data_IF_310698112302
#
_entry.id   IF_310698112302
#
_cell.length_a   1.000
_cell.length_b   1.000
_cell.length_c   1.000
_cell.angle_alpha   90.00
_cell.angle_beta   90.00
_cell.angle_gamma   90.00
#
_symmetry.space_group_name_H-M   'P 1'
#
loop_
_entity.id
_entity.type
_entity.pdbx_description
1 polymer ?
#
# COMPACT_ATOMS: atom_id res chain seq x y z
N UNK A 1 -36.37 54.76 -43.97
CA UNK A 1 -36.42 53.63 -44.02
C UNK A 1 -36.07 52.06 -42.74
N UNK A 2 -36.78 51.38 -43.23
CA UNK A 2 -37.20 50.00 -41.76
C UNK A 2 -37.81 49.09 -42.96
N UNK A 3 -37.87 47.59 -42.37
CA UNK A 3 -37.79 47.16 -41.56
C UNK A 3 -36.13 46.43 -42.01
N UNK A 4 -35.29 45.50 -41.79
CA UNK A 4 -35.97 43.77 -40.44
C UNK A 4 -34.34 43.62 -39.27
N UNK A 5 -34.28 42.84 -38.47
CA UNK A 5 -35.33 41.76 -38.31
C UNK A 5 -35.12 40.48 -38.62
N UNK A 6 -35.21 39.19 -37.83
CA UNK A 6 -35.06 38.05 -38.24
C UNK A 6 -33.52 37.38 -37.65
N UNK A 7 -33.02 36.17 -36.66
CA UNK A 7 -34.10 35.53 -35.83
C UNK A 7 -33.28 34.55 -35.21
N UNK A 8 -33.62 33.71 -34.03
CA UNK A 8 -32.88 32.64 -33.51
C UNK A 8 -31.89 33.37 -32.50
N UNK A 9 -31.63 33.13 -31.32
CA UNK A 9 -32.27 31.97 -30.50
C UNK A 9 -32.69 30.64 -30.75
N UNK A 10 -32.20 29.78 -29.94
CA UNK A 10 -32.29 27.96 -29.68
C UNK A 10 -31.43 27.15 -30.43
N UNK A 11 -30.27 27.40 -30.17
CA UNK A 11 -29.09 26.42 -30.05
C UNK A 11 -27.65 26.10 -29.75
N UNK A 12 -27.20 26.24 -28.60
CA UNK A 12 -27.18 25.49 -27.78
C UNK A 12 -26.95 25.58 -26.40
N UNK A 13 -28.27 25.59 -25.69
CA UNK A 13 -28.09 25.34 -24.37
C UNK A 13 -28.67 23.97 -23.95
N UNK A 14 -27.90 23.02 -23.82
CA UNK A 14 -27.55 21.45 -23.33
C UNK A 14 -26.17 20.90 -23.53
N UNK A 15 -25.63 20.44 -22.72
CA UNK A 15 -24.34 19.74 -22.90
C UNK A 15 -23.15 20.21 -22.22
N UNK A 16 -22.91 21.30 -21.33
CA UNK A 16 -22.17 20.81 -20.33
C UNK A 16 -22.67 21.65 -18.91
N UNK A 17 -23.18 20.75 -18.01
CA UNK A 17 -23.42 21.23 -16.86
C UNK A 17 -22.05 21.25 -15.90
N UNK A 18 -21.02 21.83 -15.70
CA UNK A 18 -20.23 21.84 -14.56
C UNK A 18 -21.82 21.40 -13.31
N UNK A 19 -21.08 19.91 -12.90
CA UNK A 19 -22.11 19.22 -12.14
C UNK A 19 -21.41 19.92 -10.51
N UNK A 20 -22.70 20.70 -9.64
CA UNK A 20 -22.54 21.35 -8.85
C UNK A 20 -22.42 20.47 -8.10
N UNK A 21 -20.82 19.60 -7.56
CA UNK A 21 -20.74 19.21 -6.22
C UNK A 21 -20.75 20.28 -5.27
N UNK A 22 -21.69 20.47 -4.48
CA UNK A 22 -22.24 20.86 -3.16
C UNK A 22 -21.07 20.63 -2.32
N UNK A 23 -20.33 21.05 -1.66
CA UNK A 23 -19.13 21.17 -0.67
C UNK A 23 -19.79 21.00 0.74
N UNK A 24 -21.28 20.16 0.81
CA UNK A 24 -21.78 20.74 1.98
C UNK A 24 -22.96 19.59 2.54
N UNK A 25 -21.55 18.45 2.39
CA UNK A 25 -22.67 17.06 3.22
C UNK A 25 -21.10 16.14 3.74
N UNK A 26 -19.91 16.75 4.43
CA UNK A 26 -18.72 16.04 4.82
C UNK A 26 -19.18 15.77 6.14
N UNK A 27 -19.61 14.30 6.93
CA UNK A 27 -19.86 13.69 7.75
C UNK A 27 -18.14 13.41 8.28
N UNK A 28 -18.38 14.72 9.75
CA UNK A 28 -16.96 14.47 10.67
C UNK A 28 -16.42 13.91 10.52
N UNK A 29 -16.64 12.25 11.15
CA UNK A 29 -16.78 11.03 11.35
C UNK A 29 -16.24 9.95 10.42
N UNK A 30 -16.27 10.48 8.83
CA UNK A 30 -16.07 9.79 8.16
C UNK A 30 -14.36 10.14 7.37
N UNK A 31 -13.95 11.51 7.46
CA UNK A 31 -12.66 11.62 7.09
C UNK A 31 -11.59 10.87 8.30
N UNK A 32 -11.84 10.86 9.70
CA UNK A 32 -11.39 10.57 10.72
C UNK A 32 -10.82 8.79 11.00
N UNK A 33 -11.84 8.18 9.94
CA UNK A 33 -11.95 6.47 9.05
C UNK A 33 -11.06 6.36 8.27
N UNK A 34 -11.24 7.22 7.10
CA UNK A 34 -10.41 7.03 6.17
C UNK A 34 -8.77 7.55 6.93
N UNK A 35 -8.07 8.51 7.78
CA UNK A 35 -6.85 8.27 8.64
C UNK A 35 -7.16 7.40 9.17
N UNK A 36 -7.10 6.63 10.10
CA UNK A 36 -7.39 5.48 10.78
C UNK A 36 -7.34 4.55 9.69
N UNK A 37 -7.79 4.65 8.56
CA UNK A 37 -7.91 3.52 7.65
C UNK A 37 -6.65 3.05 6.95
N UNK A 38 -5.64 4.44 6.59
CA UNK A 38 -4.59 4.58 5.99
C UNK A 38 -3.44 4.37 6.93
N UNK A 39 -3.22 4.81 8.10
CA UNK A 39 -2.64 4.51 8.92
C UNK A 39 -2.53 3.10 9.16
N UNK A 40 -3.71 1.99 8.99
CA UNK A 40 -3.42 0.70 9.71
C UNK A 40 -3.34 0.15 8.25
N UNK A 41 -3.18 0.70 7.01
CA UNK A 41 -2.45 -0.09 5.76
C UNK A 41 -1.45 0.31 5.89
N UNK A 42 -0.70 1.48 6.05
CA UNK A 42 0.53 1.21 6.01
C UNK A 42 1.45 0.70 6.99
N UNK A 43 1.01 -0.26 8.34
CA UNK A 43 1.91 -1.14 9.12
C UNK A 43 2.12 -1.88 8.31
N UNK A 44 1.89 -2.64 7.13
CA UNK A 44 2.33 -3.57 6.63
C UNK A 44 4.14 -3.07 5.77
N UNK A 45 3.77 -2.14 5.18
CA UNK A 45 5.02 -1.57 4.89
C UNK A 45 6.10 -0.91 5.44
N UNK A 46 5.40 -0.54 7.42
CA UNK A 46 6.77 -0.53 7.56
C UNK A 46 7.29 -2.09 8.24
N UNK A 47 6.77 -3.09 7.94
CA UNK A 47 7.32 -4.34 8.56
C UNK A 47 8.64 -4.60 8.69
N UNK A 48 9.46 -4.42 7.30
CA UNK A 48 10.88 -4.79 7.81
C UNK A 48 11.39 -3.53 8.43
N UNK A 49 11.30 -2.11 9.13
CA UNK A 49 11.34 -1.55 10.52
C UNK A 49 11.16 -1.76 11.49
N UNK A 50 9.56 -2.43 12.01
CA UNK A 50 8.80 -2.95 13.18
C UNK A 50 9.94 -4.22 13.40
N UNK A 51 9.87 -5.24 12.56
CA UNK A 51 10.88 -6.37 12.94
C UNK A 51 12.12 -5.87 13.66
N UNK A 52 13.06 -5.53 12.34
CA UNK A 52 14.56 -5.01 12.84
C UNK A 52 14.10 -4.67 14.34
N UNK A 53 13.36 -3.54 14.45
CA UNK A 53 13.56 -2.99 15.85
C UNK A 53 13.73 -4.03 16.39
N UNK A 54 12.31 -4.71 16.47
CA UNK A 54 11.99 -5.76 17.25
C UNK A 54 13.17 -6.86 17.61
N UNK A 55 14.13 -7.08 16.55
CA UNK A 55 15.13 -7.93 16.64
C UNK A 55 16.39 -7.39 17.27
N UNK A 56 16.39 -6.38 17.11
CA UNK A 56 17.56 -5.34 18.18
C UNK A 56 17.21 -5.44 19.40
N UNK A 57 16.09 -5.22 19.61
CA UNK A 57 15.78 -5.45 21.55
C UNK A 57 15.78 -6.86 22.02
N UNK A 58 15.21 -7.77 21.51
CA UNK A 58 15.61 -8.89 21.52
C UNK A 58 17.17 -9.18 21.68
N UNK A 59 17.69 -8.77 20.50
CA UNK A 59 19.29 -9.29 20.85
C UNK A 59 19.86 -8.37 22.27
N UNK A 60 19.36 -7.48 22.35
CA UNK A 60 20.29 -6.65 23.61
C UNK A 60 18.95 -7.40 24.69
N UNK A 61 18.78 -7.88 24.92
CA UNK A 61 18.10 -8.77 26.29
C UNK A 61 18.23 -9.58 26.06
N UNK A 62 18.65 -10.67 25.21
CA UNK A 62 18.77 -12.40 25.38
C UNK A 62 20.71 -12.57 25.12
N UNK A 63 21.09 -12.63 26.40
CA UNK A 63 22.17 -13.19 26.91
C UNK A 63 22.31 -13.93 26.74
N UNK A 64 21.33 -14.94 27.37
CA UNK A 64 20.56 -16.40 28.10
C UNK A 64 19.67 -17.01 27.26
N UNK A 65 19.48 -17.62 26.04
CA UNK A 65 18.79 -18.92 25.50
C UNK A 65 18.68 -19.10 24.60
N UNK A 66 18.90 -20.48 24.03
CA UNK A 66 19.03 -20.75 22.39
C UNK A 66 17.86 -20.28 21.55
N UNK A 67 17.67 -19.25 20.76
CA UNK A 67 18.73 -18.52 19.83
C UNK A 67 18.32 -18.01 19.06
N UNK A 68 17.73 -18.80 17.72
CA UNK A 68 17.35 -19.04 16.47
C UNK A 68 15.63 -19.23 16.19
N UNK A 69 15.30 -20.54 16.68
CA UNK A 69 13.95 -21.03 15.96
C UNK A 69 12.69 -20.14 17.17
N UNK A 70 12.89 -19.07 17.99
CA UNK A 70 11.96 -18.39 19.00
C UNK A 70 11.89 -17.47 18.02
N UNK A 71 13.00 -16.54 17.43
CA UNK A 71 13.13 -15.05 16.77
C UNK A 71 12.40 -15.36 15.53
N UNK A 72 13.00 -16.39 14.28
CA UNK A 72 12.03 -17.07 13.42
C UNK A 72 10.48 -17.10 13.20
N UNK A 73 9.78 -17.62 14.46
CA UNK A 73 8.29 -17.77 14.99
C UNK A 73 7.71 -16.50 15.17
N UNK A 74 8.62 -15.66 16.26
CA UNK A 74 8.12 -14.27 16.70
C UNK A 74 8.22 -13.48 15.48
N UNK A 75 9.17 -13.25 14.67
CA UNK A 75 9.02 -12.66 13.32
C UNK A 75 7.92 -12.36 12.62
N UNK A 76 7.69 -14.00 12.25
CA UNK A 76 6.41 -14.45 11.44
C UNK A 76 5.17 -13.87 12.20
N UNK A 77 5.04 -14.48 13.63
CA UNK A 77 4.05 -14.04 13.73
C UNK A 77 3.91 -12.40 14.31
N UNK A 78 5.08 -11.66 14.02
CA UNK A 78 4.71 -9.99 13.59
C UNK A 78 4.19 -9.44 12.62
N UNK A 79 5.19 -10.19 11.25
CA UNK A 79 4.79 -10.10 10.04
C UNK A 79 2.86 -10.16 9.72
N UNK A 80 2.51 -11.47 9.98
CA UNK A 80 0.85 -11.89 10.08
C UNK A 80 0.10 -11.07 10.89
N UNK A 81 0.89 -10.45 11.96
CA UNK A 81 -0.49 -9.32 12.64
C UNK A 81 -0.24 -8.07 12.12
N UNK A 82 0.55 -7.59 11.61
CA UNK A 82 1.24 -6.34 10.64
C UNK A 82 -0.12 -6.97 9.68
N UNK A 83 0.04 -7.87 8.70
CA UNK A 83 -0.41 -8.50 7.58
C UNK A 83 -2.24 -7.72 7.84
N UNK A 84 -2.95 -8.98 8.81
CA UNK A 84 -4.27 -8.90 9.19
C UNK A 84 -4.50 -7.50 9.27
N UNK A 85 -3.47 -6.25 10.48
CA UNK A 85 -3.92 -5.19 10.33
C UNK A 85 -3.80 -4.29 9.00
N UNK A 86 -3.22 -4.53 8.51
CA UNK A 86 -3.13 -3.60 7.36
C UNK A 86 -4.34 -3.96 6.35
N UNK A 87 -4.86 -5.51 6.14
CA UNK A 87 -5.95 -5.77 5.57
C UNK A 87 -7.38 -5.08 5.94
N UNK A 88 -6.83 -5.05 7.28
CA UNK A 88 -8.27 -4.44 7.83
C UNK A 88 -8.49 -3.31 7.36
N UNK A 89 -7.26 -1.91 7.41
CA UNK A 89 -7.21 -0.78 7.29
C UNK A 89 -7.93 -0.68 5.51
N UNK A 90 -6.72 -1.54 4.29
CA UNK A 90 -7.49 -1.35 3.38
C UNK A 90 -8.79 -2.13 3.11
N UNK A 91 -9.68 -3.20 3.69
CA UNK A 91 -11.04 -3.11 3.61
C UNK A 91 -11.99 -1.78 4.29
N UNK A 92 -11.16 -1.37 4.89
CA UNK A 92 -12.46 0.23 6.02
C UNK A 92 -11.75 1.03 4.98
N UNK A 93 -10.93 1.17 4.47
CA UNK A 93 -10.72 2.10 3.55
C UNK A 93 -11.79 2.04 1.89
N UNK A 94 -11.54 0.49 1.63
CA UNK A 94 -12.77 0.03 0.18
C UNK A 94 -14.19 0.08 0.68
N UNK A 95 -14.34 0.11 1.92
CA UNK A 95 -16.06 0.76 2.51
C UNK A 95 -16.06 2.01 2.58
N UNK A 96 -15.25 2.85 2.78
CA UNK A 96 -15.53 4.19 3.12
C UNK A 96 -15.24 5.03 1.58
N UNK A 97 -14.25 5.06 0.82
CA UNK A 97 -13.88 5.02 -0.51
C UNK A 97 -15.03 4.44 -1.45
N UNK A 98 -15.91 3.24 -1.24
CA UNK A 98 -17.14 3.31 -1.92
C UNK A 98 -18.37 4.33 -2.00
N UNK A 99 -18.43 5.00 -1.16
CA UNK A 99 -19.20 5.74 -0.66
C UNK A 99 -19.06 7.32 -1.59
N UNK A 100 -17.47 7.32 -1.24
CA UNK A 100 -17.03 8.78 -1.81
C UNK A 100 -15.74 9.41 -2.91
N UNK A 101 -15.59 8.03 -3.22
CA UNK A 101 -14.87 8.43 -4.70
C UNK A 101 -15.31 7.43 -5.75
N UNK A 102 -15.00 8.18 -6.44
CA UNK A 102 -15.82 7.54 -8.33
C UNK A 102 -15.00 6.36 -8.55
N UNK A 103 -13.69 6.44 -8.13
CA UNK A 103 -12.42 5.28 -8.58
C UNK A 103 -12.32 4.38 -7.51
N UNK A 104 -13.03 4.01 -6.46
CA UNK A 104 -12.87 3.00 -4.90
C UNK A 104 -12.30 1.92 -5.83
N UNK A 105 -12.96 1.17 -7.00
CA UNK A 105 -12.45 -0.12 -8.05
C UNK A 105 -10.77 -0.14 -7.58
N UNK A 106 -10.04 0.53 -7.63
CA UNK A 106 -8.47 0.91 -7.64
C UNK A 106 -7.79 0.45 -6.42
N UNK A 107 -8.56 0.14 -5.44
CA UNK A 107 -8.15 -0.22 -4.10
C UNK A 107 -8.08 -1.59 -3.89
N UNK A 108 -9.25 -2.32 -4.60
CA UNK A 108 -9.15 -3.46 -4.73
C UNK A 108 -8.23 -4.28 -5.07
N UNK A 109 -6.97 -4.29 -5.85
CA UNK A 109 -5.70 -5.28 -5.85
C UNK A 109 -5.22 -4.97 -4.93
N UNK A 110 -5.05 -3.81 -4.19
CA UNK A 110 -4.25 -3.98 -2.99
C UNK A 110 -5.02 -4.69 -1.65
N UNK A 111 -6.20 -5.10 -1.46
CA UNK A 111 -6.94 -5.50 -0.89
C UNK A 111 -6.70 -6.96 -1.08
N UNK A 112 -6.89 -7.72 -2.26
CA UNK A 112 -6.25 -9.16 -2.75
C UNK A 112 -4.94 -9.14 -2.97
N UNK A 113 -4.05 -8.41 -2.82
CA UNK A 113 -2.45 -8.77 -2.53
C UNK A 113 -2.10 -8.89 -1.03
N UNK A 114 -2.96 -8.29 -0.34
CA UNK A 114 -3.14 -8.10 1.34
C UNK A 114 -3.49 -9.82 1.73
N UNK A 115 -4.89 -9.73 1.06
CA UNK A 115 -5.43 -11.14 1.32
C UNK A 115 -4.46 -12.61 0.87
N UNK A 116 -3.70 -12.54 0.23
CA UNK A 116 -2.92 -13.44 -0.32
C UNK A 116 -2.01 -13.32 0.43
N UNK A 117 -1.11 -12.72 1.01
CA UNK A 117 0.27 -12.11 1.72
C UNK A 117 -0.05 -12.85 2.89
N UNK A 118 -1.35 -12.57 3.71
CA UNK A 118 -1.55 -13.03 4.88
C UNK A 118 -2.15 -15.08 4.75
N UNK A 119 -2.49 -15.47 4.24
CA UNK A 119 -2.80 -16.77 2.94
C UNK A 119 -1.51 -17.17 3.62
N UNK A 120 -0.24 -16.25 2.63
CA UNK A 120 1.30 -17.45 2.10
C UNK A 120 1.52 -17.12 3.68
N UNK A 121 2.02 -16.15 4.58
CA UNK A 121 2.22 -16.41 5.86
C UNK A 121 2.30 -17.27 6.55
N UNK A 122 0.98 -17.65 6.56
CA UNK A 122 0.45 -18.93 7.55
C UNK A 122 0.56 -20.12 6.63
N UNK A 123 0.82 -20.09 5.15
CA UNK A 123 1.45 -21.58 4.65
C UNK A 123 2.94 -21.57 4.64
N UNK A 124 3.80 -20.73 4.69
CA UNK A 124 5.11 -20.55 4.86
C UNK A 124 5.46 -21.02 6.50
N UNK A 125 4.00 -20.43 7.59
CA UNK A 125 4.39 -21.27 8.97
C UNK A 125 3.98 -22.22 9.38
N UNK A 126 2.75 -22.72 8.03
CA UNK A 126 2.82 -24.41 8.36
C UNK A 126 3.86 -25.56 7.33
N UNK A 127 4.51 -24.41 7.15
CA UNK A 127 5.76 -25.66 6.04
C UNK A 127 6.65 -26.20 6.81
N UNK A 128 6.90 -25.87 7.90
CA UNK A 128 7.94 -26.08 9.28
C UNK A 128 9.38 -26.02 8.60
N UNK A 129 10.23 -25.20 7.75
CA UNK A 129 11.50 -25.36 7.23
C UNK A 129 11.87 -24.03 7.74
N UNK A 130 13.14 -23.95 7.55
CA UNK A 130 13.79 -22.41 7.75
C UNK A 130 13.08 -21.56 7.03
N UNK A 131 12.66 -20.55 7.17
CA UNK A 131 12.64 -18.80 6.00
C UNK A 131 13.56 -18.73 4.80
N UNK A 132 13.44 -18.86 3.53
CA UNK A 132 14.57 -18.55 2.76
C UNK A 132 15.79 -19.87 3.36
N UNK A 133 15.28 -20.96 3.20
CA UNK A 133 16.42 -22.32 3.35
C UNK A 133 16.20 -22.60 2.42
N UNK A 134 17.76 -23.04 1.87
CA UNK A 134 17.93 -23.44 0.29
C UNK A 134 17.19 -25.28 0.31
N UNK A 135 16.52 -25.65 -0.56
CA UNK A 135 16.32 -25.09 -1.89
C UNK A 135 14.53 -24.44 -1.55
N UNK A 136 14.86 -22.82 -1.71
CA UNK A 136 13.22 -22.23 -1.89
C UNK A 136 12.37 -23.17 -2.37
N UNK A 137 11.46 -23.07 -1.54
CA UNK A 137 9.88 -23.72 -1.73
C UNK A 137 9.20 -22.77 -2.55
N UNK A 138 8.19 -23.04 -3.11
CA UNK A 138 6.90 -22.34 -4.30
C UNK A 138 6.62 -21.18 -3.39
N UNK A 139 6.14 -22.05 -2.10
CA UNK A 139 5.22 -20.88 -1.25
C UNK A 139 6.19 -20.00 -0.76
N UNK A 140 7.24 -19.50 -0.28
CA UNK A 140 8.26 -18.49 -0.54
C UNK A 140 8.63 -17.58 -1.38
N UNK A 141 8.46 -18.47 -3.05
CA UNK A 141 8.85 -17.91 -4.11
C UNK A 141 7.16 -16.43 -4.54
N UNK A 142 6.59 -17.17 -4.00
CA UNK A 142 5.05 -16.38 -4.00
C UNK A 142 4.82 -15.61 -3.42
N UNK A 143 5.68 -15.46 -1.65
CA UNK A 143 5.52 -15.01 -0.52
C UNK A 143 6.28 -13.70 -1.56
N UNK A 144 7.55 -13.33 -1.89
CA UNK A 144 8.15 -12.52 -2.55
C UNK A 144 7.76 -12.05 -3.52
N UNK A 145 7.32 -12.55 -4.50
CA UNK A 145 6.09 -12.29 -5.32
C UNK A 145 5.31 -11.53 -5.17
N UNK A 146 4.01 -11.32 -3.80
CA UNK A 146 2.96 -10.80 -3.41
C UNK A 146 3.96 -9.28 -2.78
N UNK A 147 5.47 -9.46 -1.89
CA UNK A 147 5.83 -8.35 -1.55
C UNK A 147 6.28 -7.53 -2.74
N UNK A 148 6.79 -7.88 -3.61
CA UNK A 148 7.34 -7.20 -5.31
C UNK A 148 5.96 -6.19 -5.54
N UNK A 149 4.78 -7.06 -5.71
CA UNK A 149 3.20 -6.69 -6.04
C UNK A 149 2.68 -5.39 -5.37
N UNK A 150 3.11 -5.45 -4.12
CA UNK A 150 2.48 -4.63 -3.11
C UNK A 150 2.90 -3.41 -3.62
N UNK A 151 4.11 -2.88 -3.94
CA UNK A 151 4.00 -1.45 -4.31
C UNK A 151 3.99 -0.91 -5.74
N UNK A 152 3.38 -1.91 -7.06
CA UNK A 152 2.62 -1.43 -7.94
C UNK A 152 0.83 -1.09 -7.50
N UNK A 153 0.92 -2.42 -6.71
CA UNK A 153 -0.53 -2.70 -5.53
C UNK A 153 -0.86 -1.30 -5.04
N UNK A 154 -0.12 -0.02 -4.08
CA UNK A 154 -0.27 1.10 -3.60
C UNK A 154 0.06 1.85 -4.99
N UNK A 155 0.39 2.02 -6.35
CA UNK A 155 0.39 3.33 -6.76
C UNK A 155 -0.70 3.39 -7.32
N UNK A 156 -1.90 1.71 -7.67
CA UNK A 156 -3.04 2.26 -8.09
C UNK A 156 -3.67 2.72 -6.35
N UNK A 157 -3.62 2.18 -5.53
CA UNK A 157 -4.26 2.94 -4.18
C UNK A 157 -4.31 4.24 -4.06
N UNK A 158 -2.90 5.03 -4.49
CA UNK A 158 -2.53 6.43 -4.20
C UNK A 158 -3.59 6.75 -5.12
N UNK A 159 -3.16 6.46 -6.81
CA UNK A 159 -4.09 7.00 -7.42
C UNK A 159 -5.70 6.76 -7.34
N UNK A 160 -6.61 5.65 -6.77
CA UNK A 160 -7.57 5.66 -6.26
C UNK A 160 -8.43 6.90 -5.62
N UNK A 161 -7.29 7.64 -4.58
CA UNK A 161 -7.62 8.41 -3.88
C UNK A 161 -6.30 9.68 -4.11
N UNK A 162 -6.69 10.25 -5.70
CA UNK A 162 -5.82 11.08 -6.24
C UNK A 162 -6.47 11.73 -7.03
N UNK A 163 -7.85 12.44 -5.74
CA UNK A 163 -9.16 13.30 -5.84
C UNK A 163 -9.40 14.61 -5.47
N UNK A 164 -8.22 14.66 -4.75
CA UNK A 164 -8.69 16.25 -3.39
C UNK A 164 -7.53 16.84 -3.26
N UNK A 165 -6.32 17.22 -3.67
CA UNK A 165 -5.30 17.82 -3.21
C UNK A 165 -4.38 17.85 -3.93
N UNK A 166 -3.71 18.90 -4.05
CA UNK A 166 -2.61 19.23 -5.43
C UNK A 166 -0.85 18.50 -4.68
N UNK A 167 -0.54 18.18 -3.14
CA UNK A 167 -0.11 17.35 -2.60
C UNK A 167 0.16 15.69 -2.86
N UNK A 168 -1.39 15.18 -3.31
CA UNK A 168 -1.55 13.95 -3.50
C UNK A 168 -0.31 13.34 -4.63
N UNK A 169 0.01 14.20 -5.91
CA UNK A 169 0.56 14.00 -6.96
C UNK A 169 1.95 13.86 -6.54
N UNK A 170 2.84 14.13 -4.82
CA UNK A 170 3.92 13.63 -4.61
C UNK A 170 3.99 12.26 -3.93
N UNK A 171 3.20 11.76 -3.36
CA UNK A 171 2.92 10.44 -2.95
C UNK A 171 2.51 9.46 -4.23
N UNK A 172 1.90 9.54 -4.93
CA UNK A 172 1.76 8.98 -6.25
C UNK A 172 2.75 8.64 -6.86
N UNK A 173 4.10 9.71 -7.44
CA UNK A 173 4.91 9.93 -7.89
C UNK A 173 6.37 9.11 -7.33
N UNK A 174 6.11 9.03 -5.83
CA UNK A 174 7.20 7.83 -4.81
C UNK A 174 6.63 7.11 -5.05
N UNK A 175 5.51 6.28 -5.30
CA UNK A 175 4.86 4.83 -5.06
C UNK A 175 4.90 4.42 -6.72
N UNK A 176 4.80 5.11 -7.17
CA UNK A 176 5.04 4.84 -9.26
C UNK A 176 6.40 4.88 -8.93
N UNK A 177 7.59 5.77 -8.61
CA UNK A 177 9.28 5.31 -8.54
C UNK A 177 9.48 3.72 -8.23
N UNK A 178 8.75 3.54 -7.02
CA UNK A 178 9.37 2.41 -6.47
C UNK A 178 8.78 1.20 -6.99
N UNK A 179 7.04 1.69 -7.95
CA UNK A 179 6.55 0.34 -8.46
C UNK A 179 7.47 0.12 -9.55
N UNK A 180 7.87 0.93 -10.19
CA UNK A 180 8.84 0.99 -11.86
C UNK A 180 10.02 -0.06 -11.44
N UNK A 181 10.69 0.18 -10.06
CA UNK A 181 11.84 -0.25 -9.24
C UNK A 181 11.12 -2.00 -9.03
N UNK A 182 10.20 -2.10 -8.33
CA UNK A 182 10.16 -3.59 -7.92
C UNK A 182 9.61 -4.04 -9.33
N UNK A 183 9.27 -3.80 -10.47
CA UNK A 183 8.14 -4.12 -11.31
C UNK A 183 10.07 -5.08 -11.95
N UNK A 184 10.78 -3.75 -12.35
CA UNK A 184 12.73 -4.19 -12.79
C UNK A 184 12.96 -5.63 -11.86
N UNK A 185 12.88 -5.39 -10.38
CA UNK A 185 13.31 -6.61 -9.68
C UNK A 185 12.53 -7.64 -9.76
N UNK A 186 11.08 -7.74 -9.98
CA UNK A 186 10.24 -9.10 -10.60
C UNK A 186 10.85 -9.62 -11.45
N UNK A 187 11.33 -9.05 -12.39
CA UNK A 187 11.79 -9.73 -14.10
C UNK A 187 13.04 -10.77 -13.37
N UNK A 188 13.87 -9.63 -12.92
CA UNK A 188 15.28 -10.53 -12.45
C UNK A 188 14.80 -11.35 -11.40
N UNK A 189 14.73 -11.84 -10.57
CA UNK A 189 14.26 -12.61 -9.74
C UNK A 189 13.43 -13.78 -10.17
N UNK A 190 12.72 -13.37 -11.36
CA UNK A 190 12.30 -14.17 -12.47
C UNK A 190 13.51 -14.85 -13.08
N UNK A 191 13.54 -14.21 -13.64
CA UNK A 191 15.13 -14.65 -14.82
C UNK A 191 16.16 -15.53 -13.63
N UNK A 192 16.87 -15.19 -12.93
CA UNK A 192 17.68 -15.95 -11.78
C UNK A 192 17.10 -17.21 -11.41
N UNK A 193 15.52 -17.28 -11.06
CA UNK A 193 14.93 -18.02 -10.74
C UNK A 193 15.06 -19.45 -11.92
N UNK A 194 14.69 -18.97 -12.93
CA UNK A 194 14.28 -19.80 -14.59
C UNK A 194 15.58 -20.38 -14.83
N UNK A 195 16.59 -19.83 -14.55
CA UNK A 195 18.16 -19.94 -14.28
C UNK A 195 18.96 -21.41 -14.00
N UNK A 196 18.57 -21.58 -12.69
CA UNK A 196 18.47 -22.40 -11.46
C UNK A 196 20.03 -21.60 -10.78
N UNK A 197 19.79 -20.23 -10.67
CA UNK A 197 21.03 -19.72 -10.45
C UNK A 197 21.28 -19.05 -9.14
N UNK A 198 22.36 -18.96 -7.97
CA UNK A 198 21.91 -18.79 -7.41
C UNK A 198 21.41 -17.35 -6.65
N UNK A 199 20.30 -17.49 -5.80
CA UNK A 199 19.50 -16.20 -4.84
C UNK A 199 20.84 -15.02 -4.68
N UNK A 200 21.72 -15.59 -4.11
CA UNK A 200 23.03 -13.97 -3.83
C UNK A 200 22.83 -13.16 -4.76
N UNK A 201 22.57 -12.96 -6.10
CA UNK A 201 22.52 -12.02 -7.16
C UNK A 201 21.46 -11.39 -7.05
N UNK A 202 20.53 -11.80 -5.72
CA UNK A 202 19.10 -11.28 -6.11
C UNK A 202 18.75 -10.65 -4.80
N UNK A 203 19.64 -11.23 -3.56
CA UNK A 203 19.54 -11.36 -2.22
C UNK A 203 19.89 -9.77 -2.14
N UNK A 204 20.85 -9.05 -2.74
CA UNK A 204 20.94 -7.38 -2.61
C UNK A 204 20.26 -6.60 -2.71
N UNK A 205 19.59 -6.80 -4.11
CA UNK A 205 18.60 -5.75 -4.71
C UNK A 205 17.21 -5.79 -3.97
N UNK A 206 16.95 -7.27 -2.98
CA UNK A 206 15.77 -7.44 -2.50
C UNK A 206 15.79 -6.82 -1.40
N UNK A 207 16.75 -7.05 -0.50
CA UNK A 207 17.34 -6.08 1.11
C UNK A 207 17.00 -4.79 0.59
N UNK A 208 17.35 -3.71 -0.42
CA UNK A 208 17.45 -2.54 -0.78
C UNK A 208 15.95 -2.21 -1.12
N UNK A 209 15.05 -3.03 -1.40
CA UNK A 209 13.60 -2.79 -2.10
C UNK A 209 12.77 -3.03 -0.86
N UNK A 210 12.93 -3.83 0.19
CA UNK A 210 12.86 -4.59 1.41
C UNK A 210 12.72 -2.81 2.31
N UNK A 211 14.08 -2.30 2.60
CA UNK A 211 14.24 -1.74 3.50
C UNK A 211 14.03 -0.33 3.43
N UNK A 212 13.94 0.12 2.15
CA UNK A 212 14.12 1.51 1.26
C UNK A 212 12.60 1.32 0.65
N UNK A 213 12.59 0.84 -0.54
CA UNK A 213 11.21 1.12 -1.05
C UNK A 213 10.41 1.02 -0.41
N UNK A 214 9.85 -0.48 0.24
CA UNK A 214 8.75 -0.83 0.90
C UNK A 214 8.50 0.19 1.96
N UNK A 215 9.39 0.19 2.76
CA UNK A 215 9.37 1.65 4.06
C UNK A 215 9.10 2.50 3.62
N UNK A 216 9.75 3.55 2.35
CA UNK A 216 8.92 4.98 1.67
C UNK A 216 7.83 5.21 1.55
N UNK A 217 7.08 4.11 1.04
CA UNK A 217 5.91 3.40 0.55
C UNK A 217 4.81 3.51 1.84
N UNK A 218 5.39 2.81 3.12
CA UNK A 218 4.72 2.69 4.61
C UNK A 218 4.72 4.50 5.06
N UNK A 219 5.51 5.22 4.96
CA UNK A 219 5.79 6.65 5.17
C UNK A 219 5.11 7.27 4.67
N UNK A 220 4.75 7.31 3.46
CA UNK A 220 3.91 7.98 2.28
C UNK A 220 2.44 7.96 2.98
N UNK A 221 1.72 6.54 3.09
CA UNK A 221 0.41 6.24 3.65
C UNK A 221 0.37 7.39 5.07
N UNK A 222 1.75 6.69 6.10
CA UNK A 222 1.17 7.69 7.26
C UNK A 222 1.50 9.09 7.22
N UNK A 223 2.57 10.23 6.27
CA UNK A 223 2.24 10.85 5.74
C UNK A 223 0.59 11.67 5.34
N UNK A 224 0.32 10.73 4.50
CA UNK A 224 -0.88 11.31 3.95
C UNK A 224 -2.17 11.00 4.98
N UNK A 225 -1.98 10.03 5.85
CA UNK A 225 -3.03 9.68 7.13
C UNK A 225 -2.89 11.11 8.20
N UNK A 226 -1.74 11.87 8.46
CA UNK A 226 -1.91 12.80 9.14
C UNK A 226 -1.86 14.28 8.71
N UNK A 227 -1.43 14.48 7.17
CA UNK A 227 -1.74 16.02 6.74
C UNK A 227 -3.23 15.93 7.10
N UNK A 228 -4.10 14.62 6.36
CA UNK A 228 -5.51 15.08 6.56
C UNK A 228 -5.92 15.56 7.45
N UNK A 229 -5.42 15.13 8.75
CA UNK A 229 -5.63 15.67 10.18
C UNK A 229 -5.59 17.15 10.53
N UNK A 230 -4.41 17.66 9.35
CA UNK A 230 -4.03 19.33 9.80
C UNK A 230 -4.92 19.75 9.00
N UNK A 231 -5.58 19.74 7.63
CA UNK A 231 -6.09 20.29 7.06
C UNK A 231 -7.29 20.52 7.81
N UNK A 232 -8.10 19.60 8.57
CA UNK A 232 -9.04 19.46 9.16
C UNK A 232 -9.07 20.61 10.49
N UNK A 233 -7.94 20.73 11.61
CA UNK A 233 -7.99 21.72 12.43
C UNK A 233 -7.93 22.86 11.78
N UNK A 234 -7.57 23.35 10.60
CA UNK A 234 -7.55 24.78 10.32
C UNK A 234 -8.66 25.08 9.38
N UNK A 235 -9.50 24.19 9.30
CA UNK A 235 -10.96 24.67 8.67
C UNK A 235 -11.94 25.24 10.05
N UNK A 236 -11.29 25.12 11.14
CA UNK A 236 -11.83 24.94 12.69
C UNK A 236 -11.59 26.45 12.90
N UNK A 237 -10.37 27.02 12.45
CA UNK A 237 -9.94 28.89 13.04
C UNK A 237 -10.28 29.86 12.54
#
# INVERSE_FOLDING_TARGET
MKPARIGCQCLIITLWQPVSYSPYFRFYGDDMRINIALALTSAVFMMTWVTSFVSIIFSSMSIITPGFIASDLLFIIIIELLGIISLSGSVLFLLEARKTLSRWYLAIPLCISLSIFVIANFLVYSNGKSFLGDPVSAVETLWIIILVLLSPCSALFFISSNGHDGSTNVYVAVSSAASIFSMYFLILALRDISKWSSIEAVLLPLAFYWVICISAIGVCFLSKAVMYREDDNTQES
#
